data_IF_195270620743
#
_entry.id   IF_195270620743
#
_cell.length_a   1.000
_cell.length_b   1.000
_cell.length_c   1.000
_cell.angle_alpha   90.00
_cell.angle_beta   90.00
_cell.angle_gamma   90.00
#
_symmetry.space_group_name_H-M   'P 1'
#
loop_
_entity.id
_entity.type
_entity.pdbx_description
1 polymer ?
#
# COMPACT_ATOMS: atom_id res chain seq x y z
N UNK A 1 32.25 -4.09 15.64
CA UNK A 1 31.15 -5.50 16.16
C UNK A 1 29.73 -4.52 16.26
N UNK A 2 29.30 -3.71 16.92
CA UNK A 2 28.28 -3.15 17.49
C UNK A 2 27.09 -2.40 16.15
N UNK A 3 28.34 -1.99 14.99
CA UNK A 3 27.41 -1.98 13.72
C UNK A 3 26.78 -3.03 12.62
N UNK A 4 28.05 -3.96 13.17
CA UNK A 4 27.48 -5.26 12.60
C UNK A 4 26.30 -6.03 12.65
N UNK A 5 26.24 -5.64 14.05
CA UNK A 5 24.96 -6.59 14.80
C UNK A 5 23.47 -5.56 14.36
N UNK A 6 23.99 -4.28 14.15
CA UNK A 6 22.67 -3.70 14.19
C UNK A 6 22.22 -3.83 12.40
N UNK A 7 23.07 -3.72 11.42
CA UNK A 7 23.24 -4.36 9.72
C UNK A 7 22.05 -5.57 9.83
N UNK A 8 22.92 -6.63 10.46
CA UNK A 8 22.11 -7.88 10.46
C UNK A 8 20.82 -8.10 11.44
N UNK A 9 20.39 -7.04 12.32
CA UNK A 9 19.28 -7.04 12.73
C UNK A 9 18.16 -6.49 11.68
N UNK A 10 18.61 -5.53 10.79
CA UNK A 10 17.85 -4.82 10.18
C UNK A 10 17.62 -5.72 8.95
N UNK A 11 18.57 -6.65 8.33
CA UNK A 11 18.86 -7.21 7.73
C UNK A 11 17.63 -8.62 7.64
N UNK A 12 17.88 -8.84 8.88
CA UNK A 12 16.94 -10.19 9.04
C UNK A 12 15.79 -9.97 9.22
N UNK A 13 15.21 -8.47 9.70
CA UNK A 13 14.30 -8.04 9.98
C UNK A 13 13.59 -7.63 8.58
N UNK A 14 14.11 -7.08 7.28
CA UNK A 14 13.62 -6.70 6.34
C UNK A 14 13.04 -8.17 5.34
N UNK A 15 13.99 -9.32 5.96
CA UNK A 15 13.60 -10.89 5.61
C UNK A 15 12.27 -11.31 5.65
N UNK A 16 12.23 -11.45 6.71
CA UNK A 16 11.25 -11.54 7.87
C UNK A 16 9.76 -10.95 6.94
N UNK A 17 9.57 -9.30 7.15
CA UNK A 17 9.14 -8.93 6.78
C UNK A 17 8.57 -8.99 5.04
N UNK A 18 9.47 -9.50 4.30
CA UNK A 18 9.59 -9.72 2.82
C UNK A 18 8.37 -11.40 2.97
N UNK A 19 8.97 -12.42 3.86
CA UNK A 19 8.41 -13.33 3.75
C UNK A 19 6.85 -13.64 4.32
N UNK A 20 6.51 -12.65 5.60
CA UNK A 20 5.48 -12.15 5.92
C UNK A 20 4.56 -11.58 4.64
N UNK A 21 5.01 -10.90 4.65
CA UNK A 21 4.29 -10.44 3.30
C UNK A 21 4.64 -10.85 1.46
N UNK A 22 4.99 -12.07 1.78
CA UNK A 22 5.44 -12.57 0.09
C UNK A 22 3.94 -12.48 -0.79
N UNK A 23 2.74 -12.82 -0.18
CA UNK A 23 1.64 -12.97 -1.73
C UNK A 23 1.42 -12.17 -2.15
N UNK A 24 1.45 -10.59 -1.15
CA UNK A 24 0.91 -9.22 -1.76
C UNK A 24 2.06 -8.94 -2.59
N UNK A 25 3.19 -9.16 -1.80
CA UNK A 25 4.39 -8.67 -2.52
C UNK A 25 5.10 -9.30 -3.93
N UNK A 26 4.64 -10.31 -4.04
CA UNK A 26 4.90 -11.13 -5.58
C UNK A 26 3.63 -10.75 -6.55
N UNK A 27 2.53 -10.53 -5.76
CA UNK A 27 1.48 -9.94 -6.84
C UNK A 27 1.71 -8.53 -7.36
N UNK A 28 2.04 -7.41 -6.37
CA UNK A 28 2.40 -6.08 -6.72
C UNK A 28 3.97 -6.34 -7.72
N UNK A 29 4.71 -7.17 -7.49
CA UNK A 29 5.86 -7.36 -8.53
C UNK A 29 5.27 -7.78 -10.03
N UNK A 30 4.57 -8.69 -9.66
CA UNK A 30 3.46 -9.10 -11.09
C UNK A 30 2.87 -8.26 -12.30
N UNK A 31 2.78 -7.26 -10.81
CA UNK A 31 1.77 -5.69 -11.81
C UNK A 31 2.78 -5.13 -12.15
N UNK A 32 3.87 -4.67 -11.38
CA UNK A 32 4.84 -3.65 -12.16
C UNK A 32 5.80 -4.50 -13.24
N UNK A 33 6.05 -5.52 -13.52
CA UNK A 33 6.55 -6.08 -14.82
C UNK A 33 5.67 -6.09 -15.76
N UNK A 34 4.79 -6.65 -15.62
CA UNK A 34 3.11 -6.87 -16.86
C UNK A 34 3.23 -5.31 -17.23
N UNK A 35 3.15 -4.68 -16.48
CA UNK A 35 2.47 -2.89 -17.27
C UNK A 35 3.93 -2.63 -17.13
N UNK A 36 5.09 -2.82 -17.42
CA UNK A 36 5.80 -2.42 -17.78
C UNK A 36 6.88 -0.88 -16.82
N UNK A 37 6.07 -0.80 -15.86
CA UNK A 37 6.31 0.32 -14.95
C UNK A 37 7.57 0.60 -14.50
N UNK A 38 8.03 1.64 -13.59
CA UNK A 38 9.09 2.32 -13.79
C UNK A 38 8.58 2.84 -12.02
N UNK A 39 9.80 2.13 -10.94
CA UNK A 39 9.92 2.91 -9.68
C UNK A 39 10.07 4.62 -9.99
N UNK A 40 9.26 5.51 -9.44
CA UNK A 40 9.30 6.54 -9.18
C UNK A 40 10.31 7.01 -7.97
N UNK A 41 10.19 6.31 -6.93
CA UNK A 41 11.32 6.08 -6.25
C UNK A 41 11.01 5.50 -5.18
N UNK A 42 11.78 5.71 -4.12
CA UNK A 42 11.68 4.87 -2.46
C UNK A 42 11.03 5.67 -1.30
N UNK A 43 9.88 4.87 -0.67
CA UNK A 43 9.82 5.30 0.66
C UNK A 43 9.80 4.65 1.62
N UNK A 44 10.70 4.59 2.48
CA UNK A 44 10.69 3.37 3.75
C UNK A 44 11.11 2.70 2.94
N UNK A 45 10.66 1.29 3.49
CA UNK A 45 10.62 0.04 2.58
C UNK A 45 9.81 -0.32 1.34
N UNK A 46 9.08 0.71 1.08
CA UNK A 46 8.66 0.52 0.20
C UNK A 46 8.29 1.38 -1.69
N UNK A 47 8.27 0.78 -2.81
CA UNK A 47 8.52 1.13 -3.74
C UNK A 47 7.36 1.74 -4.28
N UNK A 48 7.84 3.32 -5.00
CA UNK A 48 6.83 3.84 -5.53
C UNK A 48 6.54 4.02 -6.64
N UNK A 49 5.46 3.79 -7.07
CA UNK A 49 5.42 3.54 -8.74
C UNK A 49 4.00 4.08 -9.06
N UNK A 50 3.94 5.15 -10.23
CA UNK A 50 3.14 5.58 -10.85
C UNK A 50 2.60 4.63 -12.10
N UNK A 51 1.23 5.43 -11.88
CA UNK A 51 0.09 4.21 -12.55
C UNK A 51 -1.02 4.65 -13.55
N UNK A 52 -1.68 4.76 -14.40
CA UNK A 52 -3.17 5.26 -15.05
C UNK A 52 -3.77 4.82 -15.16
N UNK A 53 -4.11 3.55 -14.77
CA UNK A 53 -5.45 2.46 -15.31
C UNK A 53 -5.83 2.11 -14.66
N UNK A 54 -5.99 2.47 -13.07
CA UNK A 54 -6.27 2.02 -11.93
C UNK A 54 -6.21 2.97 -11.16
N UNK A 55 -7.52 2.91 -9.64
CA UNK A 55 -6.90 3.74 -9.08
C UNK A 55 -5.71 3.23 -8.17
N UNK A 56 -4.85 4.24 -7.13
CA UNK A 56 -4.35 3.68 -5.84
C UNK A 56 -4.47 3.15 -5.27
N UNK A 57 -3.58 1.92 -5.13
CA UNK A 57 -3.44 0.55 -4.69
C UNK A 57 -1.96 0.37 -3.96
N UNK A 58 -2.19 -0.79 -2.66
CA UNK A 58 -0.83 -0.98 -1.62
C UNK A 58 -0.84 -2.59 -2.20
N UNK A 59 -0.16 -2.91 -2.16
CA UNK A 59 0.27 -4.63 -2.11
C UNK A 59 1.77 -4.94 -1.51
N UNK A 60 1.99 -5.12 -0.49
CA UNK A 60 3.31 -5.17 -0.05
C UNK A 60 3.94 -4.04 -0.01
N UNK A 61 5.34 -4.07 -0.72
CA UNK A 61 6.26 -3.54 -0.49
C UNK A 61 6.12 -2.29 -1.61
N UNK A 62 4.98 -2.76 -2.49
CA UNK A 62 4.53 -1.65 -3.81
C UNK A 62 3.17 -0.88 -3.53
N UNK A 63 3.30 0.43 -3.62
CA UNK A 63 2.63 1.57 -3.59
C UNK A 63 2.76 2.12 -5.09
N UNK A 64 1.61 1.55 -5.50
CA UNK A 64 0.67 1.79 -6.71
C UNK A 64 0.23 3.42 -6.81
N UNK A 65 0.86 4.64 -7.22
CA UNK A 65 -0.36 6.20 -7.18
C UNK A 65 -1.03 6.55 -8.53
N UNK A 66 -2.01 6.43 -8.70
CA UNK A 66 -2.41 7.41 -9.69
C UNK A 66 -2.84 8.59 -9.20
N UNK A 67 -1.93 9.43 -10.04
CA UNK A 67 -1.55 11.02 -9.76
C UNK A 67 -2.97 12.01 -10.06
N UNK A 68 -3.51 11.42 -9.96
CA UNK A 68 -5.27 12.55 -9.80
C UNK A 68 -5.54 13.73 -8.98
N UNK A 69 -4.67 13.35 -8.37
CA UNK A 69 -5.28 15.00 -7.11
C UNK A 69 -3.73 14.52 -6.50
N UNK A 70 -3.85 15.20 -5.33
CA UNK A 70 -2.94 16.01 -4.77
C UNK A 70 -1.97 14.67 -4.41
N UNK A 71 -0.76 14.60 -4.64
CA UNK A 71 0.36 13.05 -4.52
C UNK A 71 0.85 13.01 -2.90
N UNK A 72 0.53 13.67 -1.98
CA UNK A 72 0.84 14.08 -0.29
C UNK A 72 -0.41 13.38 0.33
N UNK A 73 -1.57 13.58 -0.02
CA UNK A 73 -2.57 12.69 0.78
C UNK A 73 -2.64 11.72 0.00
N UNK A 74 -2.41 11.71 -0.99
CA UNK A 74 -2.57 10.18 -1.91
C UNK A 74 -2.16 9.67 -0.95
N UNK A 75 -0.54 9.53 -1.07
CA UNK A 75 0.62 9.07 -0.36
C UNK A 75 0.66 8.81 1.10
N UNK A 76 -0.08 9.93 1.64
CA UNK A 76 -0.64 9.69 3.22
C UNK A 76 -1.56 8.24 3.41
N UNK A 77 -2.11 8.44 2.68
CA UNK A 77 -3.50 7.33 2.47
C UNK A 77 -3.07 6.00 2.12
N UNK A 78 -1.93 5.73 0.93
CA UNK A 78 -2.15 4.36 0.48
C UNK A 78 -0.99 4.32 1.90
N UNK A 79 -0.35 5.00 2.33
CA UNK A 79 0.59 4.47 3.29
C UNK A 79 -0.16 3.73 4.60
N UNK A 80 -1.54 4.47 4.52
CA UNK A 80 -1.65 3.59 6.12
C UNK A 80 -2.60 2.17 5.32
N UNK A 81 -2.75 2.13 4.50
CA UNK A 81 -2.97 0.54 3.32
C UNK A 81 -1.93 -0.32 3.53
N UNK A 82 -0.29 0.47 3.23
CA UNK A 82 0.88 0.22 4.21
C UNK A 82 0.70 -0.72 5.29
N UNK A 83 0.30 0.21 6.31
CA UNK A 83 0.64 -0.36 7.80
C UNK A 83 -0.79 -1.35 8.02
N UNK A 84 -1.68 -1.70 7.36
CA UNK A 84 -1.99 -2.39 7.62
C UNK A 84 -2.05 -4.17 6.32
N UNK A 85 -1.00 -3.58 6.05
CA UNK A 85 -0.42 -4.45 5.27
C UNK A 85 0.80 -5.72 6.21
N UNK A 86 1.69 -4.61 7.21
CA UNK A 86 2.12 -4.88 8.47
C UNK A 86 1.75 -5.53 9.09
N UNK A 87 0.58 -4.95 9.33
CA UNK A 87 -0.54 -5.53 10.48
C UNK A 87 -0.80 -7.62 10.37
N UNK A 88 -1.22 -7.60 9.47
CA UNK A 88 -2.17 -8.40 8.69
C UNK A 88 -2.11 -9.16 8.00
N UNK A 89 -0.27 -9.24 7.24
CA UNK A 89 0.43 -10.30 6.32
C UNK A 89 -0.54 -10.60 5.76
N UNK A 90 -0.29 -11.95 5.35
CA UNK A 90 -0.99 -12.53 4.23
C UNK A 90 -2.85 -12.58 4.23
N UNK A 91 -3.42 -12.30 5.24
CA UNK A 91 -4.19 -11.67 5.90
C UNK A 91 -5.36 -10.81 4.83
N UNK A 92 -4.00 -9.47 5.09
CA UNK A 92 -4.50 -8.31 3.90
C UNK A 92 -5.07 -8.47 2.93
N UNK A 93 -4.75 -9.77 1.84
CA UNK A 93 -5.10 -9.22 0.49
C UNK A 93 -7.06 -9.96 0.77
N UNK A 94 -7.15 -10.55 2.11
CA UNK A 94 -8.60 -11.01 1.83
C UNK A 94 -9.32 -10.45 2.86
N UNK A 95 -8.80 -9.29 3.72
CA UNK A 95 -9.26 -8.51 4.65
C UNK A 95 -9.28 -6.78 3.97
N UNK A 96 -8.24 -6.82 3.63
CA UNK A 96 -8.16 -5.44 2.86
C UNK A 96 -8.26 -4.97 1.74
N UNK A 97 -7.45 -5.64 0.60
CA UNK A 97 -7.19 -5.40 -0.84
C UNK A 97 -8.37 -5.84 -1.28
N UNK A 98 -8.61 -7.28 -1.55
CA UNK A 98 -9.95 -7.64 -2.22
C UNK A 98 -11.58 -6.71 -1.74
N UNK A 99 -11.47 -7.14 -0.68
CA UNK A 99 -12.81 -5.52 -0.18
C UNK A 99 -12.71 -4.23 -0.89
N UNK A 100 -11.51 -3.48 -0.47
CA UNK A 100 -11.60 -2.49 -1.11
C UNK A 100 -11.68 -2.12 -2.71
N UNK A 101 -10.56 -3.15 -3.46
CA UNK A 101 -11.51 -3.39 -4.93
C UNK A 101 -12.35 -3.51 -5.18
N UNK A 102 -13.48 -4.16 -4.66
CA UNK A 102 -14.68 -4.71 -4.87
C UNK A 102 -15.34 -3.63 -4.21
N UNK A 103 -15.52 -2.90 -3.11
CA UNK A 103 -16.13 -1.73 -2.93
C UNK A 103 -15.45 -0.71 -3.63
N UNK A 104 -14.35 -0.01 -4.34
CA UNK A 104 -14.29 0.75 -5.37
C UNK A 104 -14.99 0.33 -6.19
N UNK A 105 -14.99 -0.52 -7.34
CA UNK A 105 -15.60 -0.97 -8.17
C UNK A 105 -17.01 -0.70 -8.25
N UNK A 106 -17.56 -1.09 -7.41
CA UNK A 106 -18.83 -1.02 -6.79
C UNK A 106 -19.62 0.39 -6.69
N UNK A 107 -18.55 1.53 -5.98
CA UNK A 107 -18.81 2.68 -5.44
C UNK A 107 -18.62 3.88 -6.64
N UNK A 108 -17.93 3.35 -8.13
CA UNK A 108 -17.44 4.46 -8.80
C UNK A 108 -18.85 3.99 -9.85
N UNK A 109 -19.72 2.81 -9.91
CA UNK A 109 -20.92 2.49 -10.75
C UNK A 109 -21.79 3.67 -9.92
N UNK A 110 -21.79 4.50 -9.03
CA UNK A 110 -22.66 4.82 -8.07
C UNK A 110 -22.53 6.26 -8.13
N UNK A 111 -23.28 7.46 -8.62
CA UNK A 111 -22.90 8.73 -8.25
C UNK A 111 -23.11 9.10 -7.56
N UNK A 112 -22.15 8.88 -6.24
CA UNK A 112 -22.65 9.08 -4.70
C UNK A 112 -20.95 9.92 -4.38
N UNK A 113 -21.40 11.14 -3.66
CA UNK A 113 -20.35 11.62 -3.01
C UNK A 113 -18.95 11.00 -2.61
N UNK A 114 -17.87 10.87 -3.01
CA UNK A 114 -16.51 10.37 -2.36
C UNK A 114 -16.35 10.25 -1.28
N UNK A 115 -16.80 11.25 -0.04
CA UNK A 115 -16.73 11.15 1.24
C UNK A 115 -17.06 10.13 1.72
N UNK A 116 -18.70 9.38 1.05
CA UNK A 116 -19.35 7.94 1.65
C UNK A 116 -17.99 7.03 1.46
N UNK A 117 -17.17 6.97 0.27
CA UNK A 117 -16.29 5.84 0.02
C UNK A 117 -15.38 5.48 1.20
N UNK A 118 -15.12 6.86 1.83
CA UNK A 118 -13.67 7.18 2.83
C UNK A 118 -13.96 6.24 4.28
N UNK A 119 -15.92 5.97 4.29
CA UNK A 119 -16.74 5.79 5.41
C UNK A 119 -16.66 3.80 5.36
N UNK A 120 -16.19 3.39 4.48
CA UNK A 120 -15.94 1.94 4.36
C UNK A 120 -14.75 1.69 5.53
N UNK A 121 -14.93 0.29 6.26
CA UNK A 121 -13.77 0.08 6.78
C UNK A 121 -12.13 -0.38 6.39
N UNK A 122 -12.12 -0.48 5.35
CA UNK A 122 -10.48 -0.54 5.29
C UNK A 122 -10.38 0.93 4.85
N UNK A 123 -10.92 1.76 3.94
CA UNK A 123 -10.67 2.97 4.34
C UNK A 123 -10.04 3.97 5.41
N UNK A 124 -11.14 3.86 6.05
CA UNK A 124 -11.52 4.87 7.48
C UNK A 124 -9.92 4.38 8.07
N UNK A 125 -9.82 3.04 8.25
CA UNK A 125 -8.92 2.51 9.22
C UNK A 125 -7.60 2.46 8.55
N UNK A 126 -7.26 3.17 7.36
CA UNK A 126 -5.95 3.46 6.60
C UNK A 126 -5.89 4.85 6.94
N UNK A 127 -7.05 5.74 6.86
CA UNK A 127 -6.88 6.67 7.48
C UNK A 127 -6.40 7.12 8.77
N UNK A 128 -7.29 6.48 9.77
CA UNK A 128 -6.66 6.42 10.99
C UNK A 128 -5.51 6.18 11.30
N UNK A 129 -4.66 4.97 10.67
CA UNK A 129 -3.62 4.84 10.84
C UNK A 129 -2.51 5.70 10.10
N UNK A 130 -3.15 6.38 9.17
CA UNK A 130 -1.70 7.23 8.63
C UNK A 130 -1.94 8.81 9.16
N UNK A 131 -3.00 8.72 10.01
CA UNK A 131 -3.17 10.20 10.38
C UNK A 131 -1.92 10.35 11.89
N UNK A 132 -1.68 8.99 12.35
CA UNK A 132 -0.47 9.28 13.52
C UNK A 132 0.66 8.56 13.26
N UNK A 133 0.84 8.39 11.79
CA UNK A 133 2.69 8.11 11.14
C UNK A 133 2.90 9.84 10.40
N UNK A 134 3.57 10.26 10.75
CA UNK A 134 4.89 11.50 9.94
C UNK A 134 5.05 10.80 8.55
N UNK A 135 4.08 11.34 7.11
CA UNK A 135 4.51 10.70 6.09
C UNK A 135 5.11 12.20 5.45
N UNK A 136 5.93 12.23 5.58
CA UNK A 136 7.24 13.42 5.03
C UNK A 136 8.41 12.84 4.72
#
# INVERSE_FOLDING_TARGET
MFIINIKKKMFMKKLLLNCYEFIQNCIGYIEYKKNKLTIAHKFKNSNIVYIDYFDSHVLGKWIFINPKTDDTIILRHEYGHRIQSYILGPLYMFIIYIPSCLHYKWFAKQNKNWKEYYKFYTEKWADILSKNKKVV
#
